data_IF_251599785639
#
_entry.id   IF_251599785639
#
_cell.length_a   1.000
_cell.length_b   1.000
_cell.length_c   1.000
_cell.angle_alpha   90.00
_cell.angle_beta   90.00
_cell.angle_gamma   90.00
#
_symmetry.space_group_name_H-M   'P 1'
#
loop_
_entity.id
_entity.type
_entity.pdbx_description
1 polymer ?
#
# COMPACT_ATOMS: atom_id res chain seq x y z
N UNK A 1 33.42 -2.78 4.51
CA UNK A 1 33.57 -1.77 5.65
C UNK A 1 32.35 -0.87 6.05
N UNK A 2 32.30 -0.97 6.66
CA UNK A 2 30.84 -0.69 7.92
C UNK A 2 29.60 -0.47 7.55
N UNK A 3 28.73 -1.81 8.09
CA UNK A 3 27.09 -2.07 7.97
C UNK A 3 26.67 -0.80 9.20
N UNK A 4 25.45 -0.39 8.71
CA UNK A 4 24.57 0.01 9.46
C UNK A 4 23.81 -1.06 10.21
N UNK A 5 24.31 -0.57 11.44
CA UNK A 5 23.81 -1.77 12.44
C UNK A 5 22.51 -1.23 13.61
N UNK A 6 21.56 -1.94 13.53
CA UNK A 6 20.56 -1.84 14.33
C UNK A 6 20.90 -1.59 15.94
N UNK A 7 21.35 -0.61 16.47
CA UNK A 7 21.33 -0.16 18.28
C UNK A 7 20.19 -0.81 19.19
N UNK A 8 20.71 -1.44 19.58
CA UNK A 8 19.85 -2.45 20.81
C UNK A 8 20.11 -1.57 22.49
N UNK A 9 19.87 -0.97 22.74
CA UNK A 9 20.12 -0.24 23.77
C UNK A 9 19.98 -0.79 25.23
N UNK A 10 21.21 -1.30 25.82
CA UNK A 10 20.99 -2.29 27.21
C UNK A 10 22.07 -1.19 28.19
N UNK A 11 21.61 -0.59 29.01
CA UNK A 11 21.13 0.10 30.16
C UNK A 11 22.15 -0.22 31.18
N UNK A 12 22.96 0.50 31.56
CA UNK A 12 24.36 -0.06 32.95
C UNK A 12 24.10 1.36 33.86
N UNK A 13 23.48 1.23 34.75
CA UNK A 13 23.59 2.51 36.04
C UNK A 13 24.81 2.69 36.51
N UNK A 14 24.61 4.35 36.47
CA UNK A 14 25.43 4.86 37.54
C UNK A 14 24.90 6.40 37.19
N UNK A 15 24.95 7.43 38.80
CA UNK A 15 24.19 8.38 38.74
C UNK A 15 24.54 9.52 38.79
N UNK A 16 23.91 10.92 37.93
CA UNK A 16 24.03 11.99 38.51
C UNK A 16 24.26 12.99 37.46
N UNK A 17 23.88 13.57 36.79
CA UNK A 17 23.40 14.94 35.92
C UNK A 17 21.97 15.05 35.64
N UNK A 18 21.35 16.41 36.12
CA UNK A 18 20.31 16.37 35.85
C UNK A 18 20.32 17.50 34.29
N UNK A 19 20.16 17.04 33.18
CA UNK A 19 20.08 17.60 31.73
C UNK A 19 18.81 17.37 31.84
N UNK A 20 17.95 18.43 31.69
CA UNK A 20 16.43 18.38 31.19
C UNK A 20 16.62 18.45 29.68
N UNK A 21 16.30 17.29 29.10
CA UNK A 21 16.29 16.99 27.89
C UNK A 21 14.70 17.23 27.91
N UNK A 22 14.87 18.22 26.89
CA UNK A 22 13.45 18.74 26.22
C UNK A 22 12.12 17.18 25.40
N UNK A 23 11.15 17.12 26.00
CA UNK A 23 10.58 16.10 25.60
C UNK A 23 10.32 16.83 23.79
N UNK A 24 10.69 16.23 23.15
CA UNK A 24 10.96 16.17 21.59
C UNK A 24 9.25 15.66 21.55
N UNK A 25 8.37 16.73 20.70
CA UNK A 25 7.50 16.52 20.29
C UNK A 25 7.25 16.49 19.08
N UNK A 26 6.33 15.07 19.28
CA UNK A 26 6.24 14.49 18.20
C UNK A 26 5.19 15.54 16.84
N UNK A 27 5.87 15.11 15.86
CA UNK A 27 5.08 16.01 14.29
C UNK A 27 3.67 15.27 14.66
N UNK A 28 2.93 16.76 14.16
CA UNK A 28 1.55 15.95 13.93
C UNK A 28 1.03 15.05 12.99
N UNK A 29 2.01 14.56 12.00
CA UNK A 29 1.40 13.66 11.49
C UNK A 29 2.11 12.12 12.19
N UNK A 30 2.96 12.10 12.88
CA UNK A 30 3.31 11.17 13.88
C UNK A 30 2.33 10.75 14.96
N UNK A 31 1.61 11.83 15.70
CA UNK A 31 0.63 11.94 16.67
C UNK A 31 -0.33 11.06 15.86
N UNK A 32 -1.17 11.22 14.69
CA UNK A 32 -2.23 10.15 13.90
C UNK A 32 -1.78 8.99 13.92
N UNK A 33 -0.75 8.67 13.15
CA UNK A 33 -0.06 7.67 13.17
C UNK A 33 0.07 6.61 14.58
N UNK A 34 0.24 6.95 15.27
CA UNK A 34 0.45 6.63 17.25
C UNK A 34 -1.33 6.44 17.17
N UNK A 35 -2.04 6.78 17.07
CA UNK A 35 -3.58 6.97 17.38
C UNK A 35 -3.93 5.68 16.59
N UNK A 36 -4.23 5.51 15.19
CA UNK A 36 -4.38 4.26 14.74
C UNK A 36 -3.12 2.89 14.36
N UNK A 37 -2.40 3.07 15.43
CA UNK A 37 -0.84 1.74 15.44
C UNK A 37 -1.68 0.73 16.10
N UNK A 38 -1.84 -0.48 15.77
CA UNK A 38 -2.03 -1.66 16.06
C UNK A 38 -0.98 -1.93 17.17
N UNK A 39 -1.19 -1.99 18.36
CA UNK A 39 -0.67 -1.92 19.59
C UNK A 39 -1.01 -3.83 19.96
N UNK A 40 0.15 -4.59 19.91
CA UNK A 40 0.52 -5.63 20.60
C UNK A 40 0.50 -6.21 21.88
N UNK A 41 0.05 -6.24 22.96
CA UNK A 41 0.12 -6.63 24.42
C UNK A 41 0.59 -7.99 25.10
N UNK A 42 1.34 -8.58 25.32
CA UNK A 42 1.21 -9.62 25.98
C UNK A 42 0.23 -9.90 26.72
N UNK A 43 -0.23 -10.97 26.50
CA UNK A 43 -2.05 -11.94 27.10
C UNK A 43 -1.46 -11.54 28.53
N UNK A 44 -0.15 -11.46 29.05
CA UNK A 44 -0.27 -11.26 30.85
C UNK A 44 -0.72 -9.92 31.20
N UNK A 45 0.16 -9.10 29.91
CA UNK A 45 0.50 -7.33 30.11
C UNK A 45 -1.00 -7.01 30.44
N UNK A 46 -1.93 -7.04 28.85
CA UNK A 46 -3.33 -6.91 28.58
C UNK A 46 -4.15 -7.27 29.54
N UNK A 47 -4.05 -8.58 30.53
CA UNK A 47 -4.80 -8.39 31.62
C UNK A 47 -5.03 -7.60 32.76
N UNK A 48 -3.85 -6.50 32.77
CA UNK A 48 -4.01 -5.64 33.96
C UNK A 48 -4.10 -3.98 33.09
N UNK A 49 -4.45 -3.70 31.74
CA UNK A 49 -3.92 -2.87 31.14
C UNK A 49 -5.57 -2.74 30.66
N UNK A 50 -5.96 -1.32 31.07
CA UNK A 50 -7.58 -0.68 30.19
C UNK A 50 -6.70 -0.84 28.53
N UNK A 51 -6.96 -1.31 27.72
CA UNK A 51 -5.92 -0.75 26.63
C UNK A 51 -7.34 -0.57 25.78
N UNK A 52 -7.27 1.04 25.54
CA UNK A 52 -7.65 2.07 24.73
C UNK A 52 -8.35 0.86 23.43
N UNK A 53 -9.81 0.85 22.77
CA UNK A 53 -9.60 0.37 21.61
C UNK A 53 -9.78 1.54 21.06
N UNK A 54 -9.25 1.56 19.57
CA UNK A 54 -8.59 2.55 18.54
C UNK A 54 -10.19 3.33 17.83
N UNK A 55 -10.43 4.63 17.99
CA UNK A 55 -11.74 5.11 17.31
C UNK A 55 -10.58 5.50 16.18
N UNK A 56 -12.20 5.35 15.37
CA UNK A 56 -11.90 5.25 14.12
C UNK A 56 -13.50 6.21 13.03
N UNK A 57 -14.03 6.80 14.56
CA UNK A 57 -14.81 7.52 13.54
C UNK A 57 -14.84 8.75 12.79
N UNK A 58 -13.24 9.58 12.68
CA UNK A 58 -13.44 10.18 12.00
C UNK A 58 -11.76 9.83 10.63
N UNK A 59 -11.95 8.64 10.83
CA UNK A 59 -11.76 8.10 9.61
C UNK A 59 -12.97 8.12 8.53
N UNK A 60 -12.37 8.69 7.22
CA UNK A 60 -13.25 9.07 5.83
C UNK A 60 -13.23 7.72 5.28
N UNK A 61 -15.07 7.54 5.32
CA UNK A 61 -15.59 6.13 4.43
C UNK A 61 -16.39 6.72 3.36
N UNK A 62 -15.88 6.12 2.15
CA UNK A 62 -16.33 6.70 1.20
C UNK A 62 -17.41 5.10 0.56
N UNK A 63 -17.66 4.55 0.95
CA UNK A 63 -18.23 2.72 0.71
C UNK A 63 -19.50 3.22 1.81
N UNK A 64 -19.35 3.94 2.69
CA UNK A 64 -20.76 4.04 3.69
C UNK A 64 -20.54 5.90 3.95
N UNK A 65 -21.44 6.48 3.48
CA UNK A 65 -21.11 7.95 3.50
C UNK A 65 -21.81 8.61 4.85
N UNK A 66 -22.82 8.05 5.45
CA UNK A 66 -23.67 8.18 6.54
C UNK A 66 -22.68 8.46 7.72
N UNK A 67 -21.91 7.06 7.75
CA UNK A 67 -20.53 7.14 8.90
C UNK A 67 -20.23 8.20 9.21
N UNK A 68 -19.75 9.07 8.18
CA UNK A 68 -18.61 10.43 7.92
C UNK A 68 -19.32 11.46 9.04
N UNK A 69 -18.49 11.62 10.19
CA UNK A 69 -18.42 13.07 10.39
C UNK A 69 -19.19 13.88 9.84
N UNK A 70 -19.63 14.94 10.27
CA UNK A 70 -19.83 16.35 9.91
C UNK A 70 -19.07 17.09 8.96
N UNK A 71 -17.81 17.25 9.93
CA UNK A 71 -16.89 17.82 9.15
C UNK A 71 -16.04 16.68 8.01
N UNK A 72 -16.12 15.76 8.00
CA UNK A 72 -16.00 14.92 6.54
C UNK A 72 -16.68 15.07 5.59
N UNK A 73 -18.22 15.10 6.15
CA UNK A 73 -19.06 15.37 5.09
C UNK A 73 -18.85 16.89 4.10
N UNK A 74 -18.24 17.74 4.63
CA UNK A 74 -18.88 19.23 4.07
C UNK A 74 -16.93 19.11 3.58
N UNK A 75 -16.15 18.32 3.55
CA UNK A 75 -14.95 17.74 2.26
C UNK A 75 -15.28 16.90 1.06
N UNK A 76 -16.07 16.36 1.84
CA UNK A 76 -16.41 15.19 0.77
C UNK A 76 -17.09 15.90 -0.81
N UNK A 77 -16.76 15.38 -2.10
CA UNK A 77 -17.49 15.56 -3.19
C UNK A 77 -17.35 14.38 -3.94
N UNK A 78 -18.59 14.36 -5.11
CA UNK A 78 -18.51 13.02 -5.87
C UNK A 78 -19.23 13.62 -7.15
N UNK A 79 -18.63 12.55 -8.59
CA UNK A 79 -18.94 13.04 -9.46
C UNK A 79 -18.93 11.29 -10.20
N UNK A 80 -20.05 11.67 -11.02
CA UNK A 80 -20.29 10.02 -11.66
C UNK A 80 -19.97 10.30 -13.20
N UNK A 81 -18.85 8.96 -13.42
CA UNK A 81 -18.36 8.71 -14.58
C UNK A 81 -18.24 7.50 -15.31
N UNK A 82 -18.25 6.99 -16.69
CA UNK A 82 -18.16 5.83 -17.00
C UNK A 82 -17.32 5.35 -17.74
N UNK A 83 -17.33 4.04 -16.91
CA UNK A 83 -16.41 3.32 -17.71
C UNK A 83 -17.13 1.87 -18.52
N UNK A 84 -16.52 1.38 -19.32
CA UNK A 84 -17.33 0.18 -20.08
C UNK A 84 -18.61 0.19 -20.17
N UNK A 85 -19.50 1.35 -19.96
CA UNK A 85 -21.10 1.00 -19.60
C UNK A 85 -21.19 1.13 -18.18
N UNK A 86 -20.66 0.51 -17.01
CA UNK A 86 -20.51 0.59 -15.85
C UNK A 86 -20.83 2.36 -15.30
N UNK A 87 -21.14 2.76 -14.28
CA UNK A 87 -21.38 3.81 -13.65
C UNK A 87 -20.27 3.70 -12.57
N UNK A 88 -19.20 4.57 -12.18
CA UNK A 88 -18.15 4.65 -11.50
C UNK A 88 -18.38 6.17 -10.62
N UNK A 89 -18.62 6.10 -9.27
CA UNK A 89 -18.79 7.01 -8.66
C UNK A 89 -17.32 7.54 -7.76
N UNK A 90 -16.76 8.65 -8.70
CA UNK A 90 -15.61 9.40 -8.19
C UNK A 90 -15.78 10.02 -7.45
N UNK A 91 -14.25 9.95 -6.33
CA UNK A 91 -14.80 10.75 -4.88
C UNK A 91 -13.36 11.54 -4.56
N UNK A 92 -13.63 13.00 -4.20
CA UNK A 92 -12.78 13.78 -3.99
C UNK A 92 -13.01 14.33 -2.36
N UNK A 93 -11.78 14.79 -1.97
CA UNK A 93 -11.51 14.91 -0.32
C UNK A 93 -10.57 16.79 -0.61
N UNK A 94 -11.31 17.26 -0.44
CA UNK A 94 -10.96 19.03 -0.43
C UNK A 94 -9.54 18.98 0.60
N UNK A 95 -9.50 18.67 1.41
CA UNK A 95 -8.52 17.78 2.61
C UNK A 95 -7.29 17.34 1.91
N UNK A 96 -7.08 16.50 0.76
CA UNK A 96 -6.31 15.78 -0.04
C UNK A 96 -6.40 16.36 -0.92
N UNK A 97 -6.24 17.32 -1.60
CA UNK A 97 -5.83 18.08 -2.98
C UNK A 97 -5.49 16.92 -4.27
N UNK A 98 -6.25 16.83 -5.35
CA UNK A 98 -5.54 15.98 -6.60
C UNK A 98 -5.49 14.60 -6.11
N UNK A 99 -6.62 13.91 -4.73
CA UNK A 99 -6.19 12.33 -4.43
C UNK A 99 -7.98 12.16 -5.23
N UNK A 100 -8.28 11.14 -6.28
CA UNK A 100 -9.28 10.71 -6.95
C UNK A 100 -9.51 9.36 -6.22
N UNK A 101 -10.34 8.80 -5.56
CA UNK A 101 -10.96 7.55 -4.68
C UNK A 101 -11.92 7.03 -5.54
N UNK A 102 -11.80 5.95 -5.84
CA UNK A 102 -12.35 5.15 -6.58
C UNK A 102 -12.51 3.70 -5.60
N UNK A 103 -13.56 3.95 -4.71
CA UNK A 103 -14.02 2.59 -4.24
C UNK A 103 -14.79 2.04 -5.20
N UNK A 104 -14.69 0.26 -4.60
CA UNK A 104 -15.16 -0.41 -5.44
C UNK A 104 -14.88 -1.02 -6.57
N UNK A 105 -13.63 0.10 -6.87
CA UNK A 105 -13.37 -0.30 -8.81
C UNK A 105 -13.40 -1.48 -9.38
N UNK A 106 -11.99 -2.12 -8.83
CA UNK A 106 -12.40 -3.71 -8.98
C UNK A 106 -13.43 -4.83 -8.75
N UNK A 107 -13.67 -5.50 -9.81
CA UNK A 107 -14.59 -6.38 -9.55
C UNK A 107 -13.86 -7.61 -8.54
N UNK A 108 -14.71 -8.28 -7.88
CA UNK A 108 -14.60 -9.58 -6.93
C UNK A 108 -12.82 -10.81 -8.08
N UNK A 109 -13.83 -11.06 -9.37
CA UNK A 109 -12.63 -11.65 -10.54
C UNK A 109 -11.60 -10.78 -10.23
N UNK A 110 -11.56 -9.19 -10.72
CA UNK A 110 -10.17 -9.16 -11.17
C UNK A 110 -9.47 -8.75 -9.95
N UNK A 111 -10.04 -8.61 -8.63
CA UNK A 111 -9.54 -8.74 -7.74
C UNK A 111 -8.63 -9.95 -6.82
N UNK A 112 -9.23 -11.10 -7.59
CA UNK A 112 -8.98 -12.63 -7.15
C UNK A 112 -7.73 -12.50 -8.14
N UNK A 113 -7.54 -12.29 -9.61
CA UNK A 113 -6.67 -12.22 -10.51
C UNK A 113 -5.53 -11.64 -9.99
N UNK A 114 -5.73 -10.55 -9.49
CA UNK A 114 -3.99 -9.64 -8.67
C UNK A 114 -3.69 -9.98 -7.97
N UNK A 115 -4.62 -10.72 -7.02
CA UNK A 115 -4.19 -11.42 -5.70
C UNK A 115 -3.38 -12.45 -6.42
N UNK A 116 -4.10 -13.58 -6.44
CA UNK A 116 -3.39 -14.49 -7.65
C UNK A 116 -2.08 -14.21 -8.27
N UNK A 117 -1.87 -13.51 -8.96
CA UNK A 117 -0.73 -13.08 -9.52
C UNK A 117 0.37 -12.64 -9.08
N UNK A 118 0.03 -11.39 -7.89
CA UNK A 118 0.58 -11.05 -6.65
C UNK A 118 1.56 -12.31 -6.14
N UNK A 119 0.41 -12.97 -5.74
CA UNK A 119 1.10 -14.10 -4.74
C UNK A 119 1.69 -15.35 -5.05
N UNK A 120 1.78 -15.71 -6.50
CA UNK A 120 2.17 -16.64 -7.06
C UNK A 120 3.45 -16.33 -7.97
N UNK A 121 3.35 -14.86 -8.61
CA UNK A 121 4.26 -14.83 -9.93
C UNK A 121 4.96 -13.53 -9.12
N UNK A 122 4.61 -12.40 -9.02
CA UNK A 122 5.27 -11.15 -8.69
C UNK A 122 6.38 -11.09 -7.82
N UNK A 123 5.98 -12.45 -6.63
CA UNK A 123 6.91 -12.75 -5.67
C UNK A 123 8.08 -13.65 -6.32
N UNK A 124 8.21 -14.18 -7.75
CA UNK A 124 9.01 -14.62 -8.09
C UNK A 124 10.38 -13.66 -8.78
N UNK A 125 11.83 -14.01 -7.49
CA UNK A 125 13.15 -13.40 -7.91
C UNK A 125 13.57 -13.38 -9.13
N UNK A 126 13.76 -14.55 -9.61
CA UNK A 126 13.84 -14.80 -11.10
C UNK A 126 13.51 -13.96 -12.24
N UNK A 127 12.28 -13.46 -11.99
CA UNK A 127 11.60 -12.51 -12.70
C UNK A 127 11.40 -10.49 -12.43
N UNK A 128 11.03 -10.77 -10.62
CA UNK A 128 10.67 -9.74 -9.80
C UNK A 128 11.85 -9.34 -9.11
N UNK A 129 12.82 -8.54 -9.24
CA UNK A 129 13.46 -8.52 -7.55
C UNK A 129 12.35 -8.42 -6.06
N UNK A 130 12.66 -8.23 -5.03
CA UNK A 130 11.57 -8.14 -4.09
C UNK A 130 12.58 -8.25 -2.73
N UNK A 131 11.76 -8.44 -1.84
CA UNK A 131 12.41 -7.87 -0.23
C UNK A 131 13.72 -9.06 0.03
N UNK A 132 13.12 -10.31 -0.10
CA UNK A 132 13.64 -10.89 0.14
C UNK A 132 15.06 -11.73 -0.75
N UNK A 133 14.79 -11.20 -2.08
CA UNK A 133 15.78 -11.83 -2.92
C UNK A 133 17.01 -10.49 -3.12
N UNK A 134 16.81 -9.37 -2.19
CA UNK A 134 18.04 -8.41 -2.41
C UNK A 134 18.32 -7.10 -1.20
N UNK A 135 17.18 -7.36 -0.26
CA UNK A 135 17.36 -6.56 1.17
C UNK A 135 17.29 -7.20 2.17
N UNK A 136 16.30 -8.60 2.31
CA UNK A 136 16.63 -9.39 3.51
C UNK A 136 18.19 -9.31 3.92
N UNK A 137 18.06 -9.59 5.38
CA UNK A 137 19.50 -9.89 5.98
C UNK A 137 20.04 -10.73 5.27
N UNK A 138 19.38 -11.96 5.20
CA UNK A 138 19.93 -13.17 4.22
C UNK A 138 19.24 -13.30 3.12
N UNK A 139 19.69 -12.97 2.04
CA UNK A 139 19.15 -12.86 0.80
C UNK A 139 18.87 -14.18 -0.39
N UNK A 140 17.83 -14.49 -0.68
CA UNK A 140 18.23 -16.32 -0.77
C UNK A 140 16.44 -15.20 -2.23
N UNK A 141 16.62 -16.72 -3.05
CA UNK A 141 15.58 -16.73 -4.27
C UNK A 141 14.75 -17.49 -3.59
N UNK A 142 13.59 -16.73 -4.38
CA UNK A 142 11.95 -16.90 -4.03
C UNK A 142 11.52 -17.13 -5.47
N UNK A 143 10.60 -18.35 -5.73
CA UNK A 143 9.78 -18.79 -6.90
C UNK A 143 8.00 -18.34 -6.70
N UNK A 144 7.65 -17.29 -5.93
CA UNK A 144 6.33 -16.66 -5.65
C UNK A 144 6.87 -16.56 -4.12
N UNK A 145 5.53 -15.75 -3.71
CA UNK A 145 5.46 -14.87 -2.32
C UNK A 145 5.72 -16.11 -1.17
N UNK A 146 6.52 -15.13 -0.38
CA UNK A 146 6.99 -16.27 0.93
C UNK A 146 7.12 -15.36 2.32
N UNK A 147 6.56 -15.47 2.86
CA UNK A 147 7.24 -14.60 4.70
C UNK A 147 8.29 -14.82 4.82
N UNK A 148 8.88 -13.56 5.41
CA UNK A 148 8.43 -12.62 5.25
C UNK A 148 8.88 -11.13 4.50
N UNK A 149 8.42 -11.61 2.81
CA UNK A 149 8.31 -10.69 1.93
C UNK A 149 7.81 -9.54 2.46
N UNK A 150 8.24 -8.18 1.78
CA UNK A 150 7.46 -6.85 2.34
C UNK A 150 6.80 -6.35 0.84
N UNK A 151 7.86 -6.61 0.04
CA UNK A 151 7.56 -5.97 -1.24
C UNK A 151 8.23 -6.53 -2.35
N UNK A 152 7.45 -6.29 -3.81
CA UNK A 152 8.16 -7.08 -4.88
C UNK A 152 8.24 -5.90 -6.29
N UNK A 153 9.11 -5.51 -7.12
CA UNK A 153 8.94 -4.69 -7.80
C UNK A 153 8.85 -5.26 -9.66
N UNK A 154 8.07 -4.74 -10.28
CA UNK A 154 7.70 -5.66 -11.79
C UNK A 154 7.60 -4.40 -13.00
N UNK A 155 8.20 -4.31 -13.95
CA UNK A 155 8.59 -3.41 -14.77
C UNK A 155 10.08 -2.76 -14.39
N UNK A 156 10.47 -1.28 -14.64
CA UNK A 156 11.54 -0.77 -13.93
C UNK A 156 11.97 -1.07 -12.53
N UNK A 157 12.77 -1.73 -11.90
CA UNK A 157 13.51 -2.04 -10.43
C UNK A 157 13.90 -0.55 -10.04
N UNK A 158 12.78 -0.91 -8.59
CA UNK A 158 13.76 0.20 -7.70
C UNK A 158 14.36 -0.22 -7.05
N UNK A 159 15.49 1.00 -6.62
CA UNK A 159 17.42 0.73 -5.91
C UNK A 159 16.46 1.30 -4.66
N UNK A 160 16.38 0.50 -3.53
CA UNK A 160 16.12 1.06 -2.21
C UNK A 160 16.74 2.00 -1.76
N UNK A 161 18.64 1.76 -1.69
CA UNK A 161 19.90 2.60 -1.32
C UNK A 161 20.16 4.00 -1.96
N UNK A 162 19.90 4.14 -3.16
CA UNK A 162 20.11 4.96 -3.92
C UNK A 162 18.70 6.15 -4.15
N UNK A 163 17.50 5.60 -3.91
CA UNK A 163 15.94 5.73 -4.03
C UNK A 163 15.99 6.67 -5.32
N UNK A 164 16.14 5.57 -6.38
CA UNK A 164 15.73 5.33 -7.93
C UNK A 164 15.35 4.60 -8.78
N UNK A 165 14.98 4.42 -9.97
CA UNK A 165 14.76 3.37 -10.86
C UNK A 165 16.37 3.11 -11.14
N UNK A 166 16.58 1.95 -12.11
CA UNK A 166 17.19 1.53 -12.66
C UNK A 166 16.70 1.35 -14.22
N UNK A 167 17.56 1.65 -15.45
CA UNK A 167 16.94 1.51 -16.37
C UNK A 167 17.51 0.41 -17.10
N UNK A 168 18.75 -0.58 -16.63
CA UNK A 168 19.18 -1.45 -16.90
C UNK A 168 18.26 -2.64 -16.63
N UNK A 169 17.85 -2.68 -15.30
CA UNK A 169 17.28 -4.14 -14.82
C UNK A 169 15.69 -3.44 -14.15
N UNK A 170 14.58 -4.52 -15.73
CA UNK A 170 13.44 -4.32 -15.64
C UNK A 170 12.98 -5.67 -16.01
N UNK A 171 11.59 -5.80 -15.19
CA UNK A 171 11.00 -7.25 -16.14
C UNK A 171 9.53 -7.01 -16.42
N UNK A 172 9.25 -7.71 -17.15
CA UNK A 172 8.43 -7.34 -18.11
C UNK A 172 6.94 -6.81 -17.28
N UNK A 173 6.55 -6.02 -17.40
CA UNK A 173 5.15 -5.47 -17.32
C UNK A 173 3.48 -5.98 -17.71
N UNK A 174 2.81 -6.46 -16.27
CA UNK A 174 2.02 -7.22 -16.40
C UNK A 174 0.90 -6.73 -17.57
N UNK A 175 0.37 -7.33 -18.57
CA UNK A 175 -0.68 -7.21 -19.19
C UNK A 175 -1.85 -6.88 -18.70
N UNK A 176 -2.42 -7.94 -17.64
CA UNK A 176 -3.69 -7.42 -16.94
C UNK A 176 -3.23 -5.83 -15.88
N UNK A 177 -2.47 -5.78 -15.01
CA UNK A 177 -2.23 -4.38 -14.76
C UNK A 177 -2.46 -3.77 -15.94
N UNK A 178 -1.31 -3.30 -16.95
CA UNK A 178 -1.81 -2.08 -17.29
C UNK A 178 -2.96 -2.16 -18.38
N UNK A 179 -4.25 -3.41 -18.25
CA UNK A 179 -5.65 -3.17 -19.04
C UNK A 179 -6.29 -1.94 -18.13
N UNK A 180 -5.66 -2.72 -16.29
CA UNK A 180 -6.67 -2.23 -15.64
C UNK A 180 -5.98 -0.64 -15.07
N UNK A 181 -4.80 -0.25 -15.45
CA UNK A 181 -4.31 1.38 -15.18
C UNK A 181 -5.22 1.99 -16.73
N UNK A 182 -5.00 1.32 -18.02
CA UNK A 182 -5.69 2.21 -19.06
C UNK A 182 -6.87 2.37 -18.75
N UNK A 183 -7.43 1.54 -18.15
CA UNK A 183 -9.63 1.92 -17.78
C UNK A 183 -9.11 3.16 -16.82
N UNK A 184 -8.12 3.04 -15.85
CA UNK A 184 -8.62 3.81 -14.78
C UNK A 184 -8.12 5.53 -14.94
N UNK A 185 -6.59 5.13 -16.29
CA UNK A 185 -6.48 6.75 -16.92
C UNK A 185 -7.28 7.36 -17.27
N UNK A 186 -8.20 6.36 -18.37
CA UNK A 186 -8.94 7.09 -18.99
C UNK A 186 -10.61 7.55 -18.27
N UNK A 187 -10.51 7.23 -17.10
CA UNK A 187 -11.62 7.49 -16.50
C UNK A 187 -11.31 8.49 -15.74
N UNK A 188 -10.13 8.66 -15.39
CA UNK A 188 -9.39 9.48 -14.78
C UNK A 188 -9.48 10.77 -14.99
N UNK A 189 -9.06 10.87 -16.03
CA UNK A 189 -8.73 11.96 -17.06
C UNK A 189 -7.54 12.49 -17.59
N UNK A 190 -6.23 12.16 -17.46
CA UNK A 190 -4.89 12.34 -17.57
C UNK A 190 -4.99 13.26 -19.00
N UNK A 191 -4.32 14.87 -18.35
CA UNK A 191 -3.69 15.29 -19.61
C UNK A 191 -2.57 15.28 -20.73
N UNK A 192 -1.85 14.06 -20.21
CA UNK A 192 -0.95 13.60 -20.96
C UNK A 192 -1.04 11.96 -21.23
N UNK A 193 -1.11 11.15 -22.03
CA UNK A 193 -0.52 10.18 -22.14
C UNK A 193 0.46 9.21 -21.06
N UNK A 194 -0.18 8.38 -20.23
CA UNK A 194 0.20 7.89 -19.11
C UNK A 194 0.54 6.08 -19.77
N UNK A 195 1.66 5.65 -19.53
CA UNK A 195 2.78 5.02 -19.92
C UNK A 195 3.21 3.68 -18.14
N UNK A 196 2.90 2.76 -18.21
CA UNK A 196 2.67 2.02 -16.66
C UNK A 196 4.02 1.45 -17.15
N UNK A 197 5.18 1.75 -16.23
CA UNK A 197 6.74 1.39 -16.52
C UNK A 197 7.11 0.44 -15.39
N UNK A 198 6.47 1.14 -14.17
CA UNK A 198 6.69 0.08 -13.07
C UNK A 198 5.36 -0.12 -12.24
N UNK A 199 5.77 -1.11 -10.89
CA UNK A 199 4.93 -1.60 -9.99
C UNK A 199 5.55 -2.00 -8.76
N UNK A 200 5.62 -0.90 -7.72
CA UNK A 200 5.93 -1.85 -6.36
C UNK A 200 4.49 -2.50 -5.69
N UNK A 201 4.97 -3.54 -5.89
CA UNK A 201 3.73 -4.61 -5.09
C UNK A 201 3.82 -4.75 -3.68
N UNK A 202 3.33 -4.04 -2.61
CA UNK A 202 3.32 -3.91 -0.91
C UNK A 202 2.64 -5.02 -0.42
N UNK A 203 3.10 -6.02 0.04
CA UNK A 203 2.40 -6.96 1.23
C UNK A 203 2.67 -6.45 2.63
N UNK A 204 1.39 -6.24 3.10
CA UNK A 204 1.37 -6.26 4.89
C UNK A 204 -0.03 -6.97 5.26
N UNK A 205 1.09 -8.20 5.72
CA UNK A 205 0.45 -8.83 7.16
C UNK A 205 -0.19 -8.20 7.97
N UNK A 206 -1.34 -8.53 8.65
CA UNK A 206 -2.21 -7.96 9.63
C UNK A 206 -0.84 -7.73 10.65
N UNK A 207 -0.84 -6.47 10.95
CA UNK A 207 0.48 -5.92 12.16
C UNK A 207 1.54 -4.72 11.26
N UNK A 208 1.64 -5.09 10.07
CA UNK A 208 2.58 -4.37 9.30
C UNK A 208 1.93 -3.13 9.20
N UNK A 209 3.10 -1.70 9.27
CA UNK A 209 2.72 -0.46 9.00
C UNK A 209 3.78 -0.48 7.77
N UNK A 210 3.45 0.96 7.17
CA UNK A 210 3.88 1.80 6.13
C UNK A 210 4.37 3.02 7.02
N UNK A 211 5.23 3.79 7.44
CA UNK A 211 5.66 5.18 8.10
C UNK A 211 5.24 5.88 7.13
N UNK A 212 5.20 7.32 7.84
CA UNK A 212 5.50 8.29 6.58
C UNK A 212 6.28 8.92 5.18
N UNK A 213 6.38 8.44 4.73
CA UNK A 213 6.96 8.89 3.50
C UNK A 213 6.35 9.24 2.02
N UNK A 214 7.49 9.60 1.12
CA UNK A 214 7.10 10.18 0.10
C UNK A 214 7.07 9.45 -1.24
N UNK A 215 6.60 9.20 -2.38
CA UNK A 215 7.12 8.53 -3.40
C UNK A 215 7.70 9.80 -4.52
N UNK A 216 8.81 10.43 -4.31
CA UNK A 216 9.12 11.22 -5.57
C UNK A 216 10.66 10.62 -5.97
N UNK A 217 10.70 9.33 -6.26
CA UNK A 217 11.62 8.78 -6.94
C UNK A 217 11.87 8.80 -8.71
N UNK A 218 10.42 9.02 -9.10
CA UNK A 218 9.92 9.14 -10.58
C UNK A 218 10.67 10.28 -11.09
N UNK A 219 10.65 9.79 -12.72
CA UNK A 219 11.55 11.71 -12.91
C UNK A 219 10.37 12.43 -13.22
N UNK A 220 9.28 11.52 -14.07
CA UNK A 220 7.95 12.12 -14.03
C UNK A 220 6.60 12.30 -13.08
N UNK A 221 6.99 13.10 -12.21
CA UNK A 221 6.35 13.59 -11.27
C UNK A 221 5.07 13.93 -11.13
N UNK A 222 5.14 14.78 -12.37
CA UNK A 222 3.54 15.01 -12.70
C UNK A 222 2.60 13.84 -13.01
N UNK A 223 3.13 12.76 -13.48
CA UNK A 223 2.22 11.72 -14.09
C UNK A 223 1.83 11.28 -12.65
N UNK A 224 0.31 10.87 -12.81
CA UNK A 224 -0.26 9.77 -11.47
C UNK A 224 0.46 8.87 -11.02
N UNK A 225 0.25 8.47 -9.63
CA UNK A 225 0.23 7.72 -8.94
C UNK A 225 -1.14 6.34 -8.82
N UNK A 226 -0.98 5.71 -9.52
CA UNK A 226 -2.44 4.56 -9.37
C UNK A 226 -2.02 3.44 -7.81
N UNK A 227 -2.83 3.31 -7.21
CA UNK A 227 -2.75 2.53 -6.02
C UNK A 227 -4.10 1.56 -6.01
N UNK A 228 -3.71 0.37 -5.89
CA UNK A 228 -4.80 -0.62 -6.11
C UNK A 228 -5.08 -1.12 -4.42
N UNK A 229 -6.00 -1.48 -3.97
CA UNK A 229 -6.09 -1.75 -2.55
C UNK A 229 -6.78 -3.63 -2.76
N UNK A 230 -5.87 -4.34 -2.27
CA UNK A 230 -6.31 -6.21 -2.01
C UNK A 230 -6.51 -6.49 -0.77
N UNK A 231 -7.70 -7.28 -0.48
CA UNK A 231 -7.20 -8.22 1.11
C UNK A 231 -8.34 -7.38 1.99
N UNK A 232 -7.16 -7.57 3.04
CA UNK A 232 -7.51 -6.74 4.67
C UNK A 232 -7.77 -5.40 4.10
N UNK A 233 -8.76 -4.70 4.56
CA UNK A 233 -8.86 -2.93 4.86
C UNK A 233 -7.85 -2.57 5.82
N UNK A 234 -7.39 -1.22 5.50
CA UNK A 234 -6.55 -0.19 6.08
C UNK A 234 -7.26 0.94 6.44
N UNK A 235 -6.56 1.52 7.74
CA UNK A 235 -6.54 2.83 7.56
C UNK A 235 -5.21 3.64 6.63
N UNK A 236 -5.34 4.26 5.91
CA UNK A 236 -4.34 5.10 5.14
C UNK A 236 -4.80 6.64 5.57
N UNK A 237 -3.31 7.21 6.00
CA UNK A 237 -3.18 8.47 6.14
C UNK A 237 -2.72 9.14 4.90
N UNK A 238 -3.57 10.29 4.06
CA UNK A 238 -2.84 11.76 3.40
C UNK A 238 -2.89 12.89 4.24
N UNK A 239 -1.47 13.07 4.44
CA UNK A 239 -0.62 14.59 4.71
C UNK A 239 -0.93 15.37 3.69
N UNK A 240 0.13 16.05 3.75
CA UNK A 240 0.71 17.66 2.60
C UNK A 240 2.24 17.43 2.83
N UNK A 241 2.84 18.39 1.86
CA UNK A 241 4.44 17.92 1.94
C UNK A 241 5.03 18.25 3.30
N UNK A 242 4.35 18.29 4.07
CA UNK A 242 5.15 18.82 5.80
C UNK A 242 4.45 17.35 7.16
N UNK A 243 5.78 17.07 7.25
CA UNK A 243 4.94 15.65 8.27
C UNK A 243 4.59 16.42 9.72
N UNK A 244 4.52 18.31 9.26
CA UNK A 244 4.17 18.75 10.44
C UNK A 244 2.63 19.17 10.64
N UNK A 245 1.91 19.47 9.32
CA UNK A 245 0.33 18.91 9.64
C UNK A 245 -0.05 17.31 9.70
N UNK A 246 -0.97 17.68 10.59
CA UNK A 246 -1.63 16.43 10.68
C UNK A 246 -2.94 15.89 9.58
N UNK A 247 -2.63 14.10 9.08
CA UNK A 247 -3.07 13.61 8.24
C UNK A 247 -4.49 13.86 7.84
N UNK A 248 -5.18 13.49 7.34
CA UNK A 248 -6.45 12.91 7.10
C UNK A 248 -6.22 11.69 6.83
N UNK A 249 -7.36 10.74 7.40
CA UNK A 249 -7.31 9.40 7.55
C UNK A 249 -8.73 8.76 7.16
N UNK A 250 -8.73 8.03 5.83
CA UNK A 250 -9.19 7.36 4.95
C UNK A 250 -9.78 5.63 4.94
N UNK A 251 -10.19 4.64 4.75
CA UNK A 251 -10.67 3.38 5.00
C UNK A 251 -9.86 3.38 4.02
N UNK A 252 -9.59 2.27 3.37
CA UNK A 252 -9.20 1.52 2.04
C UNK A 252 -9.62 0.33 2.06
N UNK A 253 -10.48 -0.08 1.11
CA UNK A 253 -10.37 -1.77 1.17
C UNK A 253 -10.38 -2.65 0.20
N UNK A 254 -10.73 -4.01 -0.16
CA UNK A 254 -10.48 -4.91 -0.63
C UNK A 254 -11.24 -3.99 -2.47
N UNK A 255 -10.83 -3.80 -3.23
CA UNK A 255 -11.11 -3.34 -4.30
C UNK A 255 -10.95 -2.12 -4.61
N UNK A 256 -10.77 -1.05 -3.84
CA UNK A 256 -10.76 0.15 -3.88
C UNK A 256 -9.48 0.62 -5.21
N UNK A 257 -9.27 1.67 -5.54
CA UNK A 257 -7.94 2.11 -6.13
C UNK A 257 -7.97 3.52 -5.76
N UNK A 258 -6.74 4.27 -5.49
CA UNK A 258 -6.77 5.53 -5.27
C UNK A 258 -5.86 6.35 -6.55
N UNK A 259 -6.30 7.46 -7.23
CA UNK A 259 -5.07 8.08 -8.03
C UNK A 259 -4.73 9.54 -7.42
N UNK A 260 -3.73 9.19 -7.21
CA UNK A 260 -2.76 10.71 -6.71
C UNK A 260 -2.15 11.55 -7.62
N UNK A 261 -2.57 12.81 -7.86
CA UNK A 261 -1.77 13.59 -9.07
C UNK A 261 -1.67 15.21 -8.29
N UNK A 262 -0.88 16.24 -8.81
CA UNK A 262 -1.06 17.47 -8.06
C UNK A 262 -0.12 17.56 -7.23
N UNK A 263 -0.53 18.41 -5.84
CA UNK A 263 -0.24 18.55 -5.18
C UNK A 263 -0.06 17.32 -4.01
N UNK A 264 -1.46 16.28 -4.03
CA UNK A 264 -0.66 15.32 -3.16
C UNK A 264 0.29 14.48 -4.11
N UNK A 265 0.43 14.32 -5.04
CA UNK A 265 1.75 13.28 -5.49
C UNK A 265 3.06 13.74 -5.00
N UNK A 266 3.20 14.66 -4.64
CA UNK A 266 4.43 14.67 -3.07
C UNK A 266 4.43 14.64 -2.07
N UNK A 267 3.07 14.62 -1.34
CA UNK A 267 2.70 14.97 -0.38
C UNK A 267 2.72 13.69 1.00
N UNK A 268 3.37 13.20 1.74
CA UNK A 268 3.49 12.56 2.55
C UNK A 268 1.98 11.62 3.37
N UNK A 269 2.35 10.27 3.30
CA UNK A 269 1.56 9.50 3.47
C UNK A 269 1.66 8.14 4.60
N UNK A 270 0.87 7.31 4.38
CA UNK A 270 1.39 6.39 5.39
C UNK A 270 0.18 5.11 5.61
N UNK A 271 0.57 3.94 6.06
CA UNK A 271 -0.37 2.87 6.36
C UNK A 271 -0.18 2.28 7.76
N UNK A 272 -0.68 2.49 8.75
CA UNK A 272 -0.18 2.71 10.56
C UNK A 272 -1.04 1.43 10.64
N UNK A 273 -2.51 1.14 9.72
CA UNK A 273 -3.38 0.40 11.01
C UNK A 273 -3.82 -0.81 9.22
N UNK A 274 -3.56 -1.86 9.53
CA UNK A 274 -4.41 -3.11 8.90
C UNK A 274 -5.51 -3.76 9.86
N UNK A 275 -6.65 -4.04 9.46
CA UNK A 275 -7.96 -4.54 10.32
C UNK A 275 -7.64 -5.76 9.30
N UNK A 276 -7.79 -7.22 10.57
CA UNK A 276 -7.63 -8.28 9.99
C UNK A 276 -9.13 -8.84 9.55
N UNK A 277 -9.71 -8.22 8.36
CA UNK A 277 -11.44 -8.69 8.04
C UNK A 277 -11.07 -8.96 6.38
N UNK A 278 -10.27 -9.76 5.76
CA UNK A 278 -9.89 -10.31 5.05
C UNK A 278 -11.47 -11.08 3.92
N UNK A 279 -11.74 -10.07 2.84
CA UNK A 279 -13.19 -10.63 2.05
C UNK A 279 -13.36 -11.79 2.06
N UNK A 280 -14.17 -12.54 1.96
CA UNK A 280 -14.48 -14.18 1.62
C UNK A 280 -13.98 -15.22 0.91
N UNK A 281 -14.34 -14.00 -0.26
CA UNK A 281 -13.75 -14.56 -1.62
C UNK A 281 -12.46 -14.67 -2.20
N UNK A 282 -11.61 -13.97 -1.31
CA UNK A 282 -10.17 -13.72 -1.04
C UNK A 282 -9.83 -15.16 -0.75
N UNK A 283 -10.35 -15.81 -0.20
CA UNK A 283 -9.79 -16.61 1.47
C UNK A 283 -10.05 -17.98 1.12
N UNK A 284 -9.71 -18.94 1.82
CA UNK A 284 -10.22 -20.34 1.33
C UNK A 284 -11.87 -21.01 1.33
N UNK A 285 -12.08 -21.72 0.48
CA UNK A 285 -13.56 -22.31 0.64
C UNK A 285 -13.84 -22.90 1.35
N UNK A 286 -14.71 -23.30 2.22
CA UNK A 286 -14.65 -24.27 3.67
C UNK A 286 -13.34 -25.06 3.83
N UNK A 287 -13.25 -25.25 5.19
CA UNK A 287 -12.26 -25.81 5.34
C UNK A 287 -13.06 -27.60 6.09
N UNK A 288 -13.44 -28.54 4.66
CA UNK A 288 -13.30 -29.69 4.72
C UNK A 288 -11.72 -30.17 4.87
N UNK A 289 -11.64 -31.27 6.48
CA UNK A 289 -10.22 -31.75 6.00
C UNK A 289 -10.40 -32.63 4.92
N UNK A 290 -9.74 -32.13 3.95
CA UNK A 290 -9.08 -32.47 2.80
C UNK A 290 -7.51 -32.69 2.38
N UNK A 291 -6.80 -33.14 2.23
CA UNK A 291 -4.94 -32.99 2.66
C UNK A 291 -4.50 -32.11 1.71
N UNK A 292 -3.39 -31.40 2.36
CA UNK A 292 -2.67 -29.99 1.83
C UNK A 292 -2.46 -30.79 0.04
N UNK A 293 -3.22 -30.31 -0.98
CA UNK A 293 -3.29 -29.93 -2.45
C UNK A 293 -1.84 -29.13 -2.76
N UNK A 294 -0.88 -29.52 -3.60
CA UNK A 294 -0.05 -28.69 -4.08
C UNK A 294 -1.14 -27.68 -5.02
N UNK A 295 -1.87 -26.99 -4.40
CA UNK A 295 -3.16 -26.17 -5.47
C UNK A 295 -2.60 -24.83 -5.07
N UNK A 296 -2.17 -24.58 -6.22
CA UNK A 296 -1.83 -22.76 -6.14
C UNK A 296 -3.23 -22.10 -5.71
N UNK A 297 -4.35 -22.46 -6.17
CA UNK A 297 -5.45 -21.75 -5.30
C UNK A 297 -5.74 -21.72 -4.02
N UNK A 298 -5.02 -22.94 -3.14
CA UNK A 298 -5.43 -23.02 -1.59
C UNK A 298 -4.24 -22.56 -1.10
N UNK A 299 -2.79 -22.35 -1.98
CA UNK A 299 -1.82 -21.29 -1.73
C UNK A 299 -2.00 -19.73 -1.04
N UNK A 300 -2.29 -19.14 -2.60
CA UNK A 300 -2.55 -18.28 -2.93
C UNK A 300 -3.77 -17.34 -1.74
N UNK A 301 -4.67 -18.24 -1.24
CA UNK A 301 -6.22 -18.10 -0.34
C UNK A 301 -5.89 -18.32 0.62
N UNK A 302 -4.81 -18.92 1.47
CA UNK A 302 -4.15 -19.02 2.55
C UNK A 302 -3.69 -17.74 3.07
N UNK A 303 -2.56 -17.09 2.31
CA UNK A 303 -1.74 -16.51 2.41
C UNK A 303 -2.70 -15.15 2.43
N UNK A 304 -3.95 -15.12 1.64
CA UNK A 304 -4.53 -13.72 1.91
C UNK A 304 -5.21 -13.36 3.30
N UNK A 305 -5.60 -14.53 3.66
CA UNK A 305 -6.54 -14.72 4.95
C UNK A 305 -6.16 -13.58 6.07
N UNK A 306 -4.81 -13.02 6.10
CA UNK A 306 -4.29 -12.24 7.06
C UNK A 306 -3.42 -10.95 6.22
N UNK A 307 -3.62 -10.62 5.05
CA UNK A 307 -3.11 -9.78 4.39
C UNK A 307 -3.96 -8.63 3.37
N UNK A 308 -3.39 -7.79 3.43
CA UNK A 308 -3.40 -6.83 2.61
C UNK A 308 -2.22 -6.57 1.71
N UNK A 309 -3.03 -6.29 0.37
CA UNK A 309 -1.59 -6.28 -0.93
C UNK A 309 -1.85 -5.32 -1.18
N UNK A 310 -1.03 -3.72 -1.80
CA UNK A 310 -1.16 -2.92 -2.43
C UNK A 310 -0.02 -2.74 -3.37
N UNK A 311 -0.74 -2.54 -4.96
CA UNK A 311 -0.21 -2.54 -6.20
C UNK A 311 -0.17 -1.09 -6.45
N UNK A 312 1.22 -0.52 -6.51
CA UNK A 312 1.29 0.73 -6.49
C UNK A 312 1.96 1.33 -8.25
N UNK A 313 0.92 1.68 -9.37
CA UNK A 313 1.52 1.63 -10.50
C UNK A 313 2.45 3.06 -10.46
N UNK A 314 3.86 3.18 -11.19
CA UNK A 314 3.88 5.03 -11.43
C UNK A 314 3.98 4.59 -13.11
N UNK A 315 4.39 5.83 -13.68
CA UNK A 315 5.39 6.22 -14.92
C UNK A 315 6.68 6.47 -14.60
N UNK A 316 7.65 6.42 -14.48
CA UNK A 316 9.15 6.91 -14.16
C UNK A 316 9.86 7.65 -15.31
N UNK A 317 9.65 7.62 -16.46
CA UNK A 317 10.73 7.93 -17.27
C UNK A 317 9.65 8.46 -18.74
N UNK A 318 10.08 9.79 -19.26
CA UNK A 318 9.32 10.41 -20.32
C UNK A 318 9.07 9.18 -21.57
N UNK A 319 10.33 8.92 -21.87
CA UNK A 319 10.02 7.86 -22.87
C UNK A 319 9.38 6.69 -22.89
N UNK A 320 8.77 6.23 -23.95
CA UNK A 320 7.94 5.10 -24.42
C UNK A 320 9.12 3.86 -23.88
N UNK A 321 8.63 3.28 -23.41
CA UNK A 321 9.35 1.99 -23.27
C UNK A 321 8.39 0.71 -23.49
N UNK A 322 7.62 0.57 -25.09
CA UNK A 322 6.91 -0.76 -25.20
C UNK A 322 8.19 -1.97 -25.26
N UNK A 323 9.05 -1.90 -25.10
CA UNK A 323 9.78 -3.62 -24.48
C UNK A 323 9.60 -4.14 -23.31
N UNK A 324 9.17 -3.05 -22.15
CA UNK A 324 8.24 -3.46 -21.26
C UNK A 324 6.90 -4.89 -21.58
N UNK A 325 6.34 -4.41 -22.45
CA UNK A 325 5.11 -5.06 -22.22
C UNK A 325 5.42 -6.46 -23.69
N UNK A 326 6.48 -6.65 -23.97
CA UNK A 326 7.00 -7.31 -25.33
C UNK A 326 7.17 -8.97 -24.64
N UNK A 327 6.84 -9.38 -23.38
CA UNK A 327 7.17 -10.56 -22.25
C UNK A 327 6.57 -11.64 -22.10
N UNK A 328 4.93 -11.40 -23.21
CA UNK A 328 4.05 -12.02 -23.12
C UNK A 328 3.81 -13.11 -24.77
N UNK A 329 4.88 -14.16 -24.68
CA UNK A 329 4.47 -14.93 -25.98
C UNK A 329 4.72 -16.35 -25.19
#
# INVERSE_FOLDING_TARGET
MQGAAYNECHGSTEPGSNCEGGEDTLTAFRQVEKKYKLYRYDRRASRHMNVPETDFSDVVDFRDVDRNTERNLSMISSEDRHEEGRVVKCWTFSGAPGVTFLPNFLTEEEQQQLCRAAILEYGDSGLHPNHLSTHAKEPRETTRYEPPMRWATVGFSYQWSSKSYSREKYSYFPQRLRDCVERITRLCGTSVPYEPQTSIVNYFPVGAMMMAHQDVSEEMLEQPLISMSLGCPCVFLMGTESRHDAPHAFWLRSGDVIVVTGASRTAYHGVPRVVDECPSYLAPKGSGEEEPSEDDDLYWRKHMLHMRININVRQVYPESCSFLFEGNV
#
